data_IF_522070705552
#
_entry.id   IF_522070705552
#
_cell.length_a   1.000
_cell.length_b   1.000
_cell.length_c   1.000
_cell.angle_alpha   90.00
_cell.angle_beta   90.00
_cell.angle_gamma   90.00
#
_symmetry.space_group_name_H-M   'P 1'
#
loop_
_entity.id
_entity.type
_entity.pdbx_description
1 polymer ?
#
# COMPACT_ATOMS: atom_id res chain seq x y z
N UNK A 1 10.93 23.40 6.61
CA UNK A 1 9.87 22.52 6.86
C UNK A 1 8.98 21.64 8.06
N UNK A 2 8.42 22.15 8.36
CA UNK A 2 7.43 22.00 9.56
C UNK A 2 7.42 20.68 10.05
N UNK A 3 7.50 20.37 10.95
CA UNK A 3 7.49 18.59 11.61
C UNK A 3 5.89 18.16 11.77
N UNK A 4 5.14 18.06 10.66
CA UNK A 4 3.40 18.22 10.50
C UNK A 4 3.38 16.72 10.92
N UNK A 5 4.55 15.98 11.55
CA UNK A 5 4.00 14.31 11.96
C UNK A 5 3.56 13.95 12.81
N UNK A 6 2.20 13.51 12.46
CA UNK A 6 1.46 12.90 14.34
C UNK A 6 2.11 11.83 14.66
N UNK A 7 2.28 12.00 16.12
CA UNK A 7 2.97 10.96 16.66
C UNK A 7 1.90 9.52 16.42
N UNK A 8 2.30 8.41 17.11
CA UNK A 8 2.41 6.99 17.21
C UNK A 8 1.02 6.95 18.08
N UNK A 9 1.20 8.03 19.08
CA UNK A 9 0.06 7.57 20.58
C UNK A 9 -0.80 8.59 19.96
N UNK A 10 -0.72 9.76 19.97
CA UNK A 10 -2.34 10.85 18.69
C UNK A 10 -2.82 10.10 17.98
N UNK A 11 -2.21 9.11 16.83
CA UNK A 11 -2.69 8.56 15.93
C UNK A 11 -3.80 7.27 16.22
N UNK A 12 -2.80 6.66 17.17
CA UNK A 12 -3.90 5.28 18.04
C UNK A 12 -4.82 6.32 18.97
N UNK A 13 -4.83 7.19 19.99
CA UNK A 13 -5.92 8.07 20.51
C UNK A 13 -6.89 8.43 19.29
N UNK A 14 -6.32 9.07 17.83
CA UNK A 14 -7.89 9.38 17.13
C UNK A 14 -8.46 8.14 16.23
N UNK A 15 -7.83 7.05 16.16
CA UNK A 15 -8.71 5.88 15.54
C UNK A 15 -9.16 5.33 16.66
N UNK A 16 -8.83 5.07 18.13
CA UNK A 16 -9.97 4.34 19.38
C UNK A 16 -11.05 5.41 19.44
N UNK A 17 -11.35 6.90 19.01
CA UNK A 17 -12.29 7.30 19.57
C UNK A 17 -13.37 7.26 18.07
N UNK A 18 -12.97 7.63 16.75
CA UNK A 18 -12.97 7.74 15.47
C UNK A 18 -13.74 6.40 15.17
N UNK A 19 -13.15 5.01 15.25
CA UNK A 19 -13.38 3.64 15.40
C UNK A 19 -13.09 3.84 13.62
N UNK A 20 -13.29 2.49 13.00
CA UNK A 20 -13.07 1.83 11.65
C UNK A 20 -14.25 2.81 10.60
N UNK A 21 -13.11 3.05 9.88
CA UNK A 21 -14.05 4.00 8.28
C UNK A 21 -15.31 2.53 7.65
N UNK A 22 -14.91 1.84 7.85
CA UNK A 22 -15.88 0.69 7.66
C UNK A 22 -17.25 0.24 8.10
N UNK A 23 -17.54 0.97 9.57
CA UNK A 23 -18.40 1.13 10.55
C UNK A 23 -19.29 2.30 10.22
N UNK A 24 -19.22 2.93 9.86
CA UNK A 24 -20.00 3.84 9.50
C UNK A 24 -19.93 4.54 8.23
N UNK A 25 -21.13 5.24 7.71
CA UNK A 25 -21.33 5.99 6.24
C UNK A 25 -20.12 6.88 6.44
N UNK A 26 -19.46 7.01 5.13
CA UNK A 26 -18.69 8.00 4.85
C UNK A 26 -18.87 9.56 5.61
N UNK A 27 -19.32 9.95 5.45
CA UNK A 27 -19.95 11.54 5.62
C UNK A 27 -19.99 11.54 7.40
N UNK A 28 -20.69 10.12 8.18
CA UNK A 28 -20.63 10.49 9.51
C UNK A 28 -19.05 10.12 10.33
N UNK A 29 -18.27 9.22 9.60
CA UNK A 29 -16.76 8.99 9.75
C UNK A 29 -16.59 9.94 9.71
N UNK A 30 -15.98 11.01 8.59
CA UNK A 30 -15.59 12.30 8.06
C UNK A 30 -15.86 13.18 9.02
N UNK A 31 -17.12 13.50 9.60
CA UNK A 31 -17.77 14.26 10.59
C UNK A 31 -17.14 14.05 11.85
N UNK A 32 -16.55 12.96 12.66
CA UNK A 32 -16.26 12.58 13.45
C UNK A 32 -14.75 12.31 14.03
N UNK A 33 -13.84 12.75 12.79
CA UNK A 33 -12.53 12.59 12.16
C UNK A 33 -12.20 14.09 12.09
N UNK A 34 -13.20 15.01 11.76
CA UNK A 34 -13.10 16.30 11.39
C UNK A 34 -13.37 16.83 13.04
N UNK A 35 -13.88 16.55 13.67
CA UNK A 35 -14.10 17.21 15.04
C UNK A 35 -13.25 16.49 16.11
N UNK A 36 -12.42 15.59 16.38
CA UNK A 36 -11.35 15.04 16.80
C UNK A 36 -10.15 15.47 16.44
N UNK A 37 -9.89 15.83 15.24
CA UNK A 37 -8.66 16.49 15.34
C UNK A 37 -8.53 18.12 14.90
N UNK A 38 -9.75 18.23 14.87
CA UNK A 38 -9.65 20.46 15.04
C UNK A 38 -9.23 21.15 15.79
N UNK A 39 -8.97 20.24 17.37
CA UNK A 39 -8.13 20.68 18.62
C UNK A 39 -6.94 20.96 18.04
N UNK A 40 -5.64 19.89 17.11
CA UNK A 40 -4.61 19.87 17.07
C UNK A 40 -4.10 20.48 15.87
N UNK A 41 -5.49 20.91 14.83
CA UNK A 41 -5.02 21.00 13.31
C UNK A 41 -4.60 19.46 12.62
N UNK A 42 -4.65 18.74 13.42
CA UNK A 42 -4.08 17.35 12.71
C UNK A 42 -4.56 16.28 11.57
N UNK A 43 -5.46 17.39 10.94
CA UNK A 43 -6.28 16.00 9.82
C UNK A 43 -5.58 15.71 8.73
N UNK A 44 -4.59 16.80 8.48
CA UNK A 44 -3.59 16.81 7.28
C UNK A 44 -2.91 15.81 7.62
N UNK A 45 -1.87 15.59 8.93
CA UNK A 45 -1.30 15.01 9.09
C UNK A 45 -1.61 13.65 9.71
N UNK A 46 -2.86 13.47 9.64
CA UNK A 46 -3.89 11.98 10.26
C UNK A 46 -4.32 11.36 8.93
N UNK A 47 -4.18 12.19 7.92
CA UNK A 47 -4.89 11.76 7.15
C UNK A 47 -3.84 11.09 6.12
N UNK A 48 -2.48 11.88 5.96
CA UNK A 48 -0.73 11.46 5.59
C UNK A 48 -0.77 9.73 6.21
N UNK A 49 -0.93 10.20 7.25
CA UNK A 49 -0.27 8.60 7.88
C UNK A 49 -1.32 7.45 8.08
N UNK A 50 -2.43 7.78 7.87
CA UNK A 50 -3.31 7.02 7.64
C UNK A 50 -3.40 5.91 5.98
N UNK A 51 -2.94 6.84 4.88
CA UNK A 51 -3.55 6.73 4.15
C UNK A 51 -1.48 6.09 3.35
N UNK A 52 -0.74 5.98 4.37
CA UNK A 52 0.48 5.56 3.73
C UNK A 52 -0.03 4.07 3.15
N UNK A 53 0.50 3.98 2.35
CA UNK A 53 0.53 2.46 1.67
C UNK A 53 1.33 1.22 2.51
N UNK A 54 1.31 0.14 2.88
CA UNK A 54 1.97 -0.40 3.57
C UNK A 54 2.55 -1.22 2.79
N UNK A 55 4.19 -0.65 2.74
CA UNK A 55 5.05 -1.16 1.62
C UNK A 55 5.84 -2.74 2.28
N UNK A 56 5.13 -3.40 3.52
CA UNK A 56 5.88 -4.37 3.78
C UNK A 56 5.64 -5.10 2.76
N UNK A 57 6.68 -5.90 2.13
CA UNK A 57 6.14 -7.51 1.40
C UNK A 57 5.79 -8.33 1.65
N UNK A 58 4.85 -8.79 1.50
CA UNK A 58 3.31 -9.72 2.19
C UNK A 58 4.08 -11.30 1.87
N UNK A 59 4.90 -11.04 1.33
CA UNK A 59 5.47 -12.71 0.81
C UNK A 59 7.01 -13.13 0.69
N UNK A 60 7.57 -13.68 0.82
CA UNK A 60 9.35 -13.55 0.89
C UNK A 60 9.54 -13.21 -0.77
N UNK A 61 10.65 -13.32 -1.10
CA UNK A 61 11.23 -13.06 -2.48
C UNK A 61 11.23 -14.18 -3.30
N UNK A 62 11.45 -15.52 -1.99
CA UNK A 62 11.70 -17.01 -2.76
C UNK A 62 10.43 -17.06 -3.09
N UNK A 63 9.26 -16.75 -2.01
CA UNK A 63 8.31 -17.47 -2.85
C UNK A 63 7.01 -16.89 -3.91
N UNK A 64 7.93 -15.68 -3.83
CA UNK A 64 7.39 -14.95 -5.33
C UNK A 64 8.10 -15.31 -6.69
N UNK A 65 9.09 -15.84 -6.78
CA UNK A 65 10.27 -16.21 -7.44
C UNK A 65 9.51 -17.98 -8.16
N UNK A 66 9.37 -18.41 -6.76
CA UNK A 66 8.66 -19.90 -7.25
C UNK A 66 7.37 -19.88 -7.89
N UNK A 67 6.47 -18.72 -7.55
CA UNK A 67 5.42 -18.78 -8.68
C UNK A 67 5.59 -18.43 -9.83
N UNK A 68 6.51 -17.51 -10.16
CA UNK A 68 7.29 -16.76 -11.51
C UNK A 68 7.60 -18.07 -12.35
N UNK A 69 8.46 -18.76 -11.78
CA UNK A 69 9.01 -20.27 -12.37
C UNK A 69 8.05 -20.91 -12.67
N UNK A 70 6.77 -20.82 -12.19
CA UNK A 70 5.47 -21.61 -12.79
C UNK A 70 4.50 -20.97 -13.66
N UNK A 71 4.82 -19.32 -13.83
CA UNK A 71 3.99 -18.90 -14.44
C UNK A 71 3.42 -19.60 -16.13
N UNK A 72 2.63 -19.54 -16.80
CA UNK A 72 2.40 -19.69 -17.82
C UNK A 72 2.23 -18.63 -18.84
N UNK A 73 3.46 -17.91 -19.17
CA UNK A 73 3.42 -17.08 -20.41
C UNK A 73 2.52 -16.91 -21.18
N UNK A 74 1.97 -18.02 -21.68
CA UNK A 74 1.94 -17.59 -23.19
C UNK A 74 0.02 -17.44 -22.56
N UNK A 75 -0.99 -17.80 -21.30
CA UNK A 75 -1.62 -17.13 -20.95
C UNK A 75 -1.67 -15.31 -20.49
N UNK A 76 -2.49 -14.99 -21.40
CA UNK A 76 -2.56 -13.97 -20.68
C UNK A 76 -3.34 -13.58 -19.16
N UNK A 77 -4.00 -14.49 -19.11
CA UNK A 77 -4.84 -14.60 -17.67
C UNK A 77 -4.19 -14.77 -16.36
N UNK A 78 -2.78 -15.81 -16.88
CA UNK A 78 -1.58 -15.96 -15.62
C UNK A 78 -0.98 -15.01 -15.55
N UNK A 79 -0.78 -13.89 -17.02
CA UNK A 79 0.51 -12.86 -16.66
C UNK A 79 -0.76 -11.60 -16.20
N UNK A 80 -1.88 -11.63 -16.45
CA UNK A 80 -2.52 -10.44 -14.91
C UNK A 80 -2.60 -10.77 -13.89
N UNK A 81 -2.67 -12.30 -13.40
CA UNK A 81 -2.71 -12.59 -11.94
C UNK A 81 -1.39 -12.68 -11.14
N UNK A 82 0.08 -12.36 -12.22
CA UNK A 82 1.00 -12.35 -11.90
C UNK A 82 1.37 -11.09 -11.27
N UNK A 83 0.82 -10.28 -12.33
CA UNK A 83 0.83 -8.29 -12.27
C UNK A 83 0.11 -7.97 -10.70
N UNK A 84 -1.71 -8.43 -10.76
CA UNK A 84 -1.90 -8.34 -9.76
C UNK A 84 -1.27 -8.78 -7.88
N UNK A 85 -0.61 -10.06 -8.49
CA UNK A 85 -0.04 -10.16 -7.10
C UNK A 85 1.47 -9.45 -6.50
N UNK A 86 1.61 -8.96 -7.61
CA UNK A 86 3.25 -7.64 -7.26
C UNK A 86 2.56 -6.96 -6.53
N UNK A 87 1.31 -6.37 -7.02
CA UNK A 87 0.64 -4.94 -5.91
C UNK A 87 0.57 -5.57 -4.48
N UNK A 88 -0.53 -6.86 -4.89
CA UNK A 88 -1.45 -7.18 -3.16
C UNK A 88 -0.03 -7.32 -2.29
N UNK A 89 1.11 -8.23 -3.02
CA UNK A 89 2.61 -8.36 -1.87
C UNK A 89 3.29 -7.53 -1.97
N UNK A 90 3.26 -6.57 -2.09
CA UNK A 90 3.77 -5.39 -2.41
C UNK A 90 5.37 -5.59 -2.47
N UNK A 91 5.42 -6.37 -3.79
CA UNK A 91 6.83 -6.40 -4.08
C UNK A 91 7.16 -5.25 -5.50
N UNK A 92 8.32 -4.23 -4.87
CA UNK A 92 8.67 -3.41 -5.98
C UNK A 92 9.33 -3.57 -7.31
N UNK A 93 9.76 -2.88 -7.93
CA UNK A 93 10.31 -2.95 -9.35
C UNK A 93 11.76 -4.44 -9.29
N UNK A 94 11.78 -5.08 -10.03
CA UNK A 94 13.22 -5.54 -10.38
C UNK A 94 13.28 -5.98 -11.73
N UNK A 95 14.57 -6.11 -11.75
CA UNK A 95 14.95 -6.96 -13.34
C UNK A 95 14.79 -8.53 -13.34
N UNK A 96 14.40 -8.87 -14.12
CA UNK A 96 14.57 -10.14 -14.43
C UNK A 96 15.35 -10.38 -15.57
N UNK A 97 16.58 -11.02 -15.08
CA UNK A 97 17.82 -11.24 -15.94
C UNK A 97 17.65 -12.95 -16.16
N UNK A 98 18.34 -13.08 -17.98
CA UNK A 98 18.54 -13.98 -18.22
C UNK A 98 19.83 -13.96 -18.87
N UNK A 99 21.16 -14.56 -18.57
CA UNK A 99 22.27 -14.67 -18.63
C UNK A 99 22.96 -13.05 -18.27
N UNK A 100 22.29 -12.72 -17.16
CA UNK A 100 22.91 -11.30 -16.26
C UNK A 100 22.21 -10.04 -17.40
N UNK A 101 21.30 -10.58 -18.33
CA UNK A 101 21.14 -9.51 -19.04
C UNK A 101 19.22 -9.14 -18.92
N UNK A 102 18.82 -8.07 -18.49
CA UNK A 102 17.78 -7.20 -18.38
C UNK A 102 16.80 -7.97 -19.36
N UNK A 103 15.91 -9.04 -19.53
CA UNK A 103 14.80 -9.67 -20.16
C UNK A 103 13.67 -8.95 -20.13
N UNK A 104 13.49 -8.94 -18.91
CA UNK A 104 11.64 -8.20 -18.45
C UNK A 104 11.90 -7.34 -17.16
N UNK A 105 11.02 -6.44 -17.24
CA UNK A 105 10.60 -5.61 -16.56
C UNK A 105 9.56 -5.73 -15.71
N UNK A 106 9.87 -6.41 -14.19
CA UNK A 106 8.59 -6.66 -13.42
C UNK A 106 7.97 -5.52 -12.89
N UNK A 107 7.19 -4.63 -12.41
CA UNK A 107 7.01 -3.64 -12.03
C UNK A 107 5.35 -3.70 -11.79
N UNK A 108 4.62 -3.33 -10.36
CA UNK A 108 3.30 -3.41 -10.26
C UNK A 108 2.56 -2.39 -11.06
N UNK A 109 1.38 -2.10 -11.45
CA UNK A 109 0.86 -1.63 -11.97
C UNK A 109 1.21 0.17 -12.01
N UNK A 110 1.69 0.79 -13.11
CA UNK A 110 2.09 2.10 -12.55
C UNK A 110 0.73 2.91 -11.91
N UNK A 111 1.65 3.26 -11.01
CA UNK A 111 0.61 4.66 -9.70
C UNK A 111 -0.05 3.51 -8.86
N UNK A 112 0.14 2.55 -8.91
CA UNK A 112 -0.74 1.60 -7.03
C UNK A 112 0.78 1.85 -6.06
N UNK A 113 1.88 2.20 -6.42
CA UNK A 113 3.03 1.79 -5.11
C UNK A 113 3.27 3.56 -4.68
N UNK A 114 2.78 4.73 -5.61
CA UNK A 114 3.76 5.62 -5.57
C UNK A 114 4.91 5.99 -6.10
N UNK A 115 5.48 7.12 -6.15
CA UNK A 115 7.01 7.65 -6.23
C UNK A 115 7.87 6.80 -4.93
#
# INVERSE_FOLDING_TARGET
>A
MENNKISEARFAEIMAVVGSPFEFPPSVYMQRLEEETKRGNSLVPFLSKASRVDTTPRQSPKSWLEKLATTDFVSVRAVCHLDLDLVVNNIGYFDLLINDEATYNVAPYPDVLGP
#
